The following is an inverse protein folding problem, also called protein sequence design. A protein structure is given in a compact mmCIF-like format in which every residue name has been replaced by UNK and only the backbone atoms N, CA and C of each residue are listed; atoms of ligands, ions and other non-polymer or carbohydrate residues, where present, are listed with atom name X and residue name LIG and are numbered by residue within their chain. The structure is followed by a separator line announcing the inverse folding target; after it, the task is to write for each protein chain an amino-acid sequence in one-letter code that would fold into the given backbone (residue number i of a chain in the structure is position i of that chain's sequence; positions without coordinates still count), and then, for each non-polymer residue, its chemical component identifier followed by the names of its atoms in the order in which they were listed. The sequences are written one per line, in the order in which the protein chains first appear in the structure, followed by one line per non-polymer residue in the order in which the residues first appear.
data_IF_274091279695
#
_entry.id   IF_274091279695
#
_cell.length_a   1.000
_cell.length_b   1.000
_cell.length_c   1.000
_cell.angle_alpha   90.00
_cell.angle_beta   90.00
_cell.angle_gamma   90.00
#
_symmetry.space_group_name_H-M   'P 1'
#
loop_
_entity.id
_entity.type
_entity.pdbx_description
1 polymer ?
#
# COMPACT_ATOMS: atom_id res chain seq x y z
N UNK A 1 11.21 1.84 -5.50
CA UNK A 1 11.02 2.80 -6.29
C UNK A 1 9.97 3.78 -6.39
N UNK A 2 8.86 3.88 -5.76
CA UNK A 2 8.17 5.57 -4.93
C UNK A 2 8.83 6.41 -4.87
N UNK A 3 10.26 6.47 -4.05
CA UNK A 3 11.32 7.71 -3.05
C UNK A 3 11.65 7.77 -4.16
N UNK A 4 12.36 6.58 -5.07
CA UNK A 4 13.04 7.60 -6.82
C UNK A 4 12.20 8.76 -7.35
N UNK A 5 10.98 8.28 -7.11
CA UNK A 5 10.13 8.96 -8.04
C UNK A 5 9.70 9.93 -7.68
N UNK A 6 9.30 10.29 -6.41
CA UNK A 6 9.13 11.04 -5.40
C UNK A 6 10.32 12.42 -5.42
N UNK A 7 11.49 11.98 -5.46
CA UNK A 7 12.94 12.59 -5.57
C UNK A 7 13.02 13.24 -6.78
N UNK A 8 12.74 12.60 -7.51
CA UNK A 8 13.00 13.41 -9.63
C UNK A 8 13.55 12.67 -9.98
N UNK A 9 14.47 11.06 -9.55
CA UNK A 9 15.23 10.43 -10.07
C UNK A 9 14.81 9.47 -10.80
N UNK A 10 15.93 8.60 -12.00
CA UNK A 10 15.49 7.72 -12.54
C UNK A 10 15.68 5.99 -11.77
N UNK A 11 14.29 6.15 -11.46
CA UNK A 11 14.37 4.69 -10.95
C UNK A 11 14.72 3.09 -11.31
N UNK A 12 14.73 3.70 -12.87
CA UNK A 12 15.35 2.65 -13.32
C UNK A 12 16.85 1.95 -12.85
N UNK A 13 17.48 3.39 -13.07
CA UNK A 13 19.17 3.24 -13.37
C UNK A 13 19.46 3.15 -11.87
N UNK A 14 18.47 3.35 -10.39
CA UNK A 14 19.44 3.42 -9.00
C UNK A 14 18.81 2.23 -8.46
N UNK A 15 18.01 1.20 -9.26
CA UNK A 15 17.18 0.26 -8.93
C UNK A 15 17.80 -1.25 -9.07
N UNK A 16 18.89 -1.15 -10.46
CA UNK A 16 19.28 -1.80 -11.02
C UNK A 16 20.65 -1.61 -10.30
N UNK A 17 21.19 -0.54 -9.80
CA UNK A 17 22.44 -0.61 -9.40
C UNK A 17 22.35 -1.21 -7.61
N UNK A 18 20.91 -1.09 -7.00
CA UNK A 18 21.04 -1.32 -5.75
C UNK A 18 20.43 -2.99 -5.73
N UNK A 19 19.97 -3.49 -6.73
CA UNK A 19 19.69 -5.09 -7.06
C UNK A 19 21.03 -5.57 -6.93
N UNK A 20 22.02 -4.65 -7.82
CA UNK A 20 23.57 -5.47 -8.02
C UNK A 20 24.17 -5.77 -6.86
N UNK A 21 23.63 -4.60 -5.79
CA UNK A 21 24.46 -4.63 -4.52
C UNK A 21 23.93 -5.64 -3.81
N UNK A 22 22.95 -5.75 -3.72
CA UNK A 22 21.70 -6.85 -2.92
C UNK A 22 22.31 -8.32 -3.38
N UNK A 23 22.40 -8.25 -4.44
CA UNK A 23 23.13 -9.92 -5.23
C UNK A 23 24.16 -10.26 -4.46
N UNK A 24 24.91 -9.26 -3.96
CA UNK A 24 26.89 -9.02 -2.97
C UNK A 24 26.50 -9.40 -2.00
N UNK A 25 25.20 -10.11 -1.20
CA UNK A 25 24.59 -10.68 -0.02
C UNK A 25 24.66 -8.79 0.97
N UNK A 26 24.90 -7.77 0.03
CA UNK A 26 24.41 -6.67 1.10
C UNK A 26 23.26 -6.01 1.35
N UNK A 27 22.83 -6.51 2.53
CA UNK A 27 21.10 -6.30 2.85
C UNK A 27 20.54 -4.91 3.58
N UNK A 28 21.56 -4.08 3.64
CA UNK A 28 21.26 -2.76 3.89
C UNK A 28 21.68 -1.83 2.61
N UNK A 29 21.90 -2.32 2.07
CA UNK A 29 21.84 -1.33 0.91
C UNK A 29 20.66 -0.57 0.78
N UNK A 30 20.44 0.70 0.65
CA UNK A 30 19.20 1.52 0.37
C UNK A 30 19.35 2.54 -0.31
N UNK A 31 18.37 3.74 -0.93
CA UNK A 31 18.66 4.45 -1.76
C UNK A 31 18.56 5.77 -0.83
N UNK A 32 19.70 5.97 -0.68
CA UNK A 32 19.97 7.44 -0.70
C UNK A 32 19.29 8.79 -1.59
N UNK A 33 18.96 10.01 -0.91
CA UNK A 33 17.87 10.58 -1.62
C UNK A 33 19.10 11.69 -1.44
N UNK A 34 20.36 11.89 -1.00
CA UNK A 34 20.84 13.37 -0.87
C UNK A 34 22.29 13.48 -1.82
N UNK A 35 22.48 12.34 -2.69
CA UNK A 35 23.32 11.60 -3.31
C UNK A 35 23.16 11.25 -4.59
N UNK A 36 22.20 10.96 -4.66
CA UNK A 36 21.26 10.31 -5.84
C UNK A 36 21.68 9.11 -6.42
N UNK A 37 22.34 8.35 -5.10
CA UNK A 37 22.77 6.57 -5.26
C UNK A 37 22.46 5.65 -4.33
N UNK A 38 23.02 4.50 -3.81
CA UNK A 38 22.76 3.46 -3.01
C UNK A 38 23.82 3.27 -2.39
N UNK A 39 23.36 3.61 -1.32
CA UNK A 39 24.73 3.67 0.27
C UNK A 39 23.97 2.60 0.96
N UNK A 40 25.16 2.08 1.63
CA UNK A 40 24.53 1.50 3.21
C UNK A 40 23.93 2.26 4.21
N UNK A 41 22.38 2.05 4.49
CA UNK A 41 21.57 2.58 4.81
C UNK A 41 22.23 2.09 6.55
N UNK A 42 22.13 1.39 6.90
CA UNK A 42 23.03 0.79 8.49
C UNK A 42 23.86 2.09 8.82
N UNK A 43 25.06 2.03 8.32
CA UNK A 43 26.23 2.95 8.31
C UNK A 43 25.22 4.18 8.11
N UNK A 44 24.66 4.83 7.38
CA UNK A 44 23.91 6.21 7.09
C UNK A 44 22.91 6.52 8.12
N UNK A 45 22.77 5.75 9.12
CA UNK A 45 21.92 5.77 10.32
C UNK A 45 20.22 5.93 10.10
N UNK A 46 20.16 5.12 9.21
CA UNK A 46 18.71 5.28 8.52
C UNK A 46 18.18 3.85 8.83
N UNK A 47 17.40 3.79 10.10
CA UNK A 47 17.16 3.04 10.72
C UNK A 47 15.21 3.11 10.93
N UNK A 48 15.31 1.63 10.83
CA UNK A 48 12.89 1.49 11.06
C UNK A 48 12.98 0.51 11.96
N UNK A 49 11.84 0.98 12.47
CA UNK A 49 11.42 -0.74 13.70
C UNK A 49 11.14 -1.72 13.22
N UNK A 50 11.78 -2.88 13.36
CA UNK A 50 11.19 -3.78 12.56
C UNK A 50 9.98 -4.31 13.35
N UNK A 51 9.07 -3.93 14.14
CA UNK A 51 7.49 -4.18 14.38
C UNK A 51 7.07 -3.58 13.20
N UNK A 52 7.36 -2.11 13.24
CA UNK A 52 6.51 -1.26 12.37
C UNK A 52 6.86 -2.18 10.70
N UNK A 53 8.00 -2.36 10.50
CA UNK A 53 7.94 -3.10 8.67
C UNK A 53 7.26 -4.10 8.74
N UNK A 54 6.75 -5.16 10.17
CA UNK A 54 6.11 -6.21 9.96
C UNK A 54 4.65 -6.00 10.22
N UNK A 55 4.47 -4.93 11.16
CA UNK A 55 2.94 -5.00 11.38
C UNK A 55 2.38 -4.21 9.89
N UNK A 56 3.41 -3.44 8.62
CA UNK A 56 2.93 -3.18 7.92
C UNK A 56 2.50 -3.86 6.70
N UNK A 57 3.56 -5.06 6.32
CA UNK A 57 3.85 -5.98 5.58
C UNK A 57 2.66 -6.84 5.90
N UNK A 58 1.86 -7.13 7.13
CA UNK A 58 0.90 -8.29 7.90
C UNK A 58 -0.34 -6.94 7.31
N UNK A 59 -0.42 -6.38 7.72
CA UNK A 59 -1.77 -5.20 7.23
C UNK A 59 -1.86 -5.02 5.62
N UNK A 60 -1.29 -4.63 5.11
CA UNK A 60 -0.83 -4.78 3.51
C UNK A 60 -1.62 -6.10 3.05
N UNK A 61 -1.04 -7.43 3.38
CA UNK A 61 -0.89 -8.61 3.26
C UNK A 61 -2.51 -9.03 3.60
N UNK A 62 -2.94 -8.47 4.52
CA UNK A 62 -4.53 -9.04 5.07
C UNK A 62 -5.31 -8.20 4.33
N UNK A 63 -5.24 -6.53 3.83
CA UNK A 63 -5.84 -5.99 3.08
C UNK A 63 -6.37 -6.91 1.44
N UNK A 64 -4.80 -7.15 0.78
CA UNK A 64 -4.83 -7.49 -0.32
C UNK A 64 -5.87 -8.89 -0.70
N UNK A 65 -5.41 -9.74 0.38
CA UNK A 65 -6.53 -11.15 0.76
C UNK A 65 -7.89 -10.41 0.85
N UNK A 66 -7.82 -10.08 1.74
CA UNK A 66 -9.56 -9.53 1.49
C UNK A 66 -10.10 -8.87 0.43
N UNK A 67 -9.32 -8.17 -0.32
CA UNK A 67 -10.23 -7.62 -1.65
C UNK A 67 -9.88 -8.94 -2.51
N UNK A 68 -9.05 -9.43 -2.09
CA UNK A 68 -8.80 -10.83 -3.85
C UNK A 68 -9.79 -11.35 -3.15
N UNK A 69 -10.57 -11.74 -1.84
CA UNK A 69 -11.38 -12.55 -1.69
C UNK A 69 -12.94 -12.24 -1.88
N UNK A 70 -13.23 -11.00 -2.82
CA UNK A 70 -14.62 -10.41 -2.65
C UNK A 70 -14.77 -10.70 -3.93
N UNK A 71 -15.88 -11.93 -4.31
CA UNK A 71 -15.98 -12.23 -5.47
C UNK A 71 -17.23 -11.00 -5.95
N UNK A 72 -18.62 -11.02 -5.25
CA UNK A 72 -19.65 -9.88 -5.76
C UNK A 72 -19.84 -9.11 -4.44
N UNK A 73 -20.16 -7.72 -5.20
CA UNK A 73 -20.45 -6.26 -4.25
C UNK A 73 -21.66 -6.56 -4.84
N UNK A 74 -22.69 -6.94 -3.17
CA UNK A 74 -24.26 -6.06 -3.54
C UNK A 74 -24.41 -5.04 -3.19
N UNK A 75 -25.25 -4.16 -3.93
CA UNK A 75 -25.39 -2.37 -3.51
C UNK A 75 -26.65 -2.58 -2.96
N UNK A 76 -27.66 -2.34 -2.34
CA UNK A 76 -29.10 -2.66 -2.07
C UNK A 76 -29.19 -0.71 -1.82
N UNK A 77 -30.03 -0.43 -3.68
CA UNK A 77 -30.26 0.96 -3.21
C UNK A 77 -31.40 0.71 -2.30
N UNK A 78 -31.52 2.29 -1.81
CA UNK A 78 -32.50 2.34 -0.20
C UNK A 78 -33.75 2.52 -1.39
N UNK A 79 -34.60 1.25 -1.29
CA UNK A 79 -35.65 0.58 -2.20
C UNK A 79 -36.74 1.32 -1.39
N UNK A 80 -37.95 1.80 -2.39
CA UNK A 80 -39.05 2.24 -2.19
C UNK A 80 -40.07 1.52 -1.41
N UNK A 81 -39.21 0.25 0.07
CA UNK A 81 -40.08 -0.46 1.09
C UNK A 81 -40.22 0.71 2.03
N UNK A 82 -39.58 1.93 2.19
CA UNK A 82 -40.44 3.17 2.84
C UNK A 82 -41.53 3.84 2.27
N UNK A 83 -41.76 3.81 0.71
CA UNK A 83 -42.75 4.55 -0.20
C UNK A 83 -44.05 3.52 -0.39
N UNK A 84 -43.57 2.04 0.11
CA UNK A 84 -44.76 1.09 0.00
C UNK A 84 -45.39 1.40 1.08
N UNK A 85 -44.82 1.34 2.37
CA UNK A 85 -45.32 1.25 4.09
C UNK A 85 -46.19 2.76 4.25
N UNK A 86 -45.34 3.96 3.44
CA UNK A 86 -46.10 5.30 3.52
C UNK A 86 -47.46 5.08 3.11
N UNK A 87 -47.31 4.42 1.79
CA UNK A 87 -48.65 4.87 1.09
C UNK A 87 -49.31 3.72 1.51
N UNK A 88 -49.51 2.96 2.32
CA UNK A 88 -49.97 1.80 2.59
C UNK A 88 -51.25 2.56 4.03
N UNK A 89 -50.40 3.01 4.82
CA UNK A 89 -50.63 3.82 5.74
C UNK A 89 -51.34 5.07 5.75
N UNK A 90 -51.34 5.04 4.60
CA UNK A 90 -52.51 6.89 4.08
C UNK A 90 -53.47 6.33 3.44
N UNK A 91 -53.69 5.18 3.00
CA UNK A 91 -54.72 4.73 2.49
C UNK A 91 -56.30 4.00 3.54
N UNK A 92 -55.64 3.84 4.68
CA UNK A 92 -56.35 3.39 5.67
C UNK A 92 -56.95 4.51 6.85
N UNK A 93 -56.45 6.31 6.55
CA UNK A 93 -57.90 6.93 7.04
C UNK A 93 -58.58 7.51 6.13
#
# INVERSE_FOLDING_TARGET
RQLCENAGFDATKILNKLRQKHAENNIWFGVDIMHEDVTDNFIAAVWEPAVVKINAITAASEAACLILSVDETIKVPKSAAETSNAAKAMNMG
#
